data_IF_141336177359
#
_entry.id   IF_141336177359
#
_cell.length_a   1.000
_cell.length_b   1.000
_cell.length_c   1.000
_cell.angle_alpha   90.00
_cell.angle_beta   90.00
_cell.angle_gamma   90.00
#
_symmetry.space_group_name_H-M   'P 1'
#
loop_
_entity.id
_entity.type
_entity.pdbx_description
1 polymer ?
#
# COMPACT_ATOMS: atom_id res chain seq x y z
N UNK A 1 0.81 -13.29 9.63
CA UNK A 1 0.00 -12.57 9.09
C UNK A 1 -1.27 -12.58 10.20
N UNK A 2 -1.92 -13.91 10.31
CA UNK A 2 -2.41 -13.94 11.42
C UNK A 2 -2.10 -13.83 12.61
N UNK A 3 -0.55 -13.64 13.11
CA UNK A 3 -0.46 -13.37 14.60
C UNK A 3 -0.59 -11.75 14.70
N UNK A 4 -0.37 -10.95 13.40
CA UNK A 4 -0.18 -9.62 13.54
C UNK A 4 -2.15 -9.19 13.25
N UNK A 5 -2.95 -9.87 12.27
CA UNK A 5 -4.05 -9.68 12.73
C UNK A 5 -4.71 -9.75 14.26
N UNK A 6 -4.34 -10.86 14.81
CA UNK A 6 -4.71 -11.30 16.39
C UNK A 6 -4.18 -10.20 17.15
N UNK A 7 -3.10 -9.66 16.81
CA UNK A 7 -2.19 -8.36 17.97
C UNK A 7 -3.39 -6.95 17.73
N UNK A 8 -3.42 -6.39 16.13
CA UNK A 8 -4.13 -5.79 15.88
C UNK A 8 -5.68 -5.63 16.62
N UNK A 9 -6.34 -6.59 16.62
CA UNK A 9 -8.05 -7.01 16.93
C UNK A 9 -7.52 -6.65 18.73
N UNK A 10 -6.62 -7.48 18.95
CA UNK A 10 -6.40 -6.93 20.71
C UNK A 10 -6.34 -5.83 21.22
N UNK A 11 -5.73 -4.91 20.61
CA UNK A 11 -5.48 -3.42 20.49
C UNK A 11 -5.90 -2.61 20.30
N UNK A 12 -7.35 -2.82 19.43
CA UNK A 12 -8.43 -2.22 18.97
C UNK A 12 -9.59 -2.45 19.96
N UNK A 13 -9.48 -3.90 20.68
CA UNK A 13 -10.37 -4.12 22.24
C UNK A 13 -10.34 -3.01 23.28
N UNK A 14 -8.79 -3.06 23.49
CA UNK A 14 -8.29 -2.58 24.50
C UNK A 14 -8.49 -0.99 24.26
N UNK A 15 -8.11 -0.16 22.96
CA UNK A 15 -8.92 1.17 22.99
C UNK A 15 -10.32 1.43 22.99
N UNK A 16 -10.89 0.75 22.38
CA UNK A 16 -12.61 0.96 22.59
C UNK A 16 -13.13 0.58 23.63
N UNK A 17 -12.49 -0.16 25.10
CA UNK A 17 -13.01 -0.65 26.58
C UNK A 17 -12.56 0.79 26.89
N UNK A 18 -11.54 1.29 26.78
CA UNK A 18 -10.58 2.44 27.48
C UNK A 18 -11.73 4.03 27.43
N UNK A 19 -12.13 3.92 25.62
CA UNK A 19 -12.87 4.79 25.52
C UNK A 19 -14.24 4.48 26.01
N UNK A 20 -14.83 3.70 26.18
CA UNK A 20 -15.98 3.72 27.29
C UNK A 20 -16.21 3.82 28.64
N UNK A 21 -14.94 3.11 29.26
CA UNK A 21 -14.91 3.42 30.72
C UNK A 21 -14.40 5.20 30.72
N UNK A 22 -13.61 5.56 29.72
CA UNK A 22 -13.93 7.24 30.28
C UNK A 22 -14.84 8.01 29.64
N UNK A 23 -16.09 7.50 28.85
CA UNK A 23 -17.39 8.21 29.05
C UNK A 23 -18.28 7.39 30.23
N UNK A 24 -17.71 6.43 30.84
CA UNK A 24 -18.49 5.66 31.89
C UNK A 24 -18.01 6.70 33.23
N UNK A 25 -16.48 6.82 33.49
CA UNK A 25 -16.29 7.54 34.11
C UNK A 25 -16.83 9.21 34.25
N UNK A 26 -17.13 9.82 33.29
CA UNK A 26 -17.84 11.33 33.10
C UNK A 26 -19.20 11.26 33.47
N UNK A 27 -20.00 10.18 33.02
CA UNK A 27 -21.59 10.02 33.03
C UNK A 27 -21.15 10.01 35.10
N UNK A 28 -20.72 8.96 35.77
CA UNK A 28 -20.46 9.01 37.39
C UNK A 28 -20.38 9.89 37.91
N UNK A 29 -19.13 10.56 37.39
CA UNK A 29 -18.77 11.65 37.72
C UNK A 29 -20.07 12.28 37.95
N UNK A 30 -20.76 13.16 36.44
CA UNK A 30 -22.27 14.24 36.42
C UNK A 30 -23.00 13.55 37.28
N UNK A 31 -23.47 12.28 37.66
CA UNK A 31 -24.58 11.65 38.41
C UNK A 31 -23.74 12.08 39.66
N UNK A 32 -22.96 12.13 40.12
CA UNK A 32 -22.13 12.21 41.37
C UNK A 32 -22.42 13.98 41.90
N UNK A 33 -22.28 15.19 40.68
CA UNK A 33 -22.16 16.64 40.97
C UNK A 33 -23.47 16.61 41.21
N UNK A 34 -25.02 15.25 40.33
CA UNK A 34 -26.06 16.31 40.95
C UNK A 34 -26.78 15.71 41.81
N UNK A 35 -26.41 14.77 42.72
CA UNK A 35 -26.70 14.15 43.94
C UNK A 35 -26.29 15.51 45.02
N UNK A 36 -24.92 15.85 44.69
CA UNK A 36 -25.07 17.05 45.70
C UNK A 36 -25.35 18.66 45.79
N UNK A 37 -25.89 19.11 46.27
CA UNK A 37 -26.33 20.53 46.20
C UNK A 37 -27.56 21.21 45.94
N UNK A 38 -27.96 22.22 46.13
CA UNK A 38 -29.11 23.09 45.90
C UNK A 38 -29.08 23.78 44.31
N UNK A 39 -29.78 24.22 43.30
CA UNK A 39 -29.84 24.59 41.99
C UNK A 39 -29.23 26.65 42.10
N UNK A 40 -27.99 26.40 41.76
CA UNK A 40 -27.68 28.03 42.03
C UNK A 40 -26.96 28.48 40.14
N UNK A 41 -27.21 29.33 39.83
CA UNK A 41 -27.03 29.35 38.50
C UNK A 41 -25.79 29.05 38.03
N UNK A 42 -24.50 29.45 39.16
CA UNK A 42 -23.27 29.06 38.87
C UNK A 42 -23.00 27.49 38.49
N UNK A 43 -23.74 26.86 39.20
CA UNK A 43 -23.91 25.30 39.81
C UNK A 43 -24.01 24.02 38.21
N UNK A 44 -25.87 25.05 37.78
CA UNK A 44 -26.13 24.83 36.56
C UNK A 44 -25.43 25.01 35.21
N UNK A 45 -24.44 25.96 35.58
CA UNK A 45 -23.96 25.99 34.26
C UNK A 45 -22.41 25.92 34.32
N UNK A 46 -22.22 24.62 35.32
CA UNK A 46 -20.96 23.95 35.46
C UNK A 46 -21.65 22.23 35.42
N UNK A 47 -23.17 21.92 35.36
CA UNK A 47 -23.19 20.89 34.64
C UNK A 47 -23.97 20.82 33.20
N UNK A 48 -23.91 21.81 32.65
CA UNK A 48 -24.57 22.07 31.47
C UNK A 48 -23.21 21.87 30.66
N UNK A 49 -21.92 22.77 31.36
CA UNK A 49 -20.61 21.98 30.56
C UNK A 49 -20.02 20.66 30.79
N UNK A 50 -20.45 20.14 31.80
CA UNK A 50 -20.38 18.45 31.76
C UNK A 50 -20.96 17.62 30.69
N UNK A 51 -21.84 18.38 30.87
CA UNK A 51 -22.69 17.66 29.86
C UNK A 51 -22.98 17.65 28.28
N UNK A 52 -22.26 18.78 28.09
CA UNK A 52 -21.71 19.40 26.56
C UNK A 52 -20.17 17.99 26.19
N UNK A 53 -19.61 18.07 26.83
CA UNK A 53 -18.29 17.26 27.46
C UNK A 53 -18.92 16.06 27.00
N UNK A 54 -19.99 15.21 27.62
CA UNK A 54 -20.18 13.83 27.80
C UNK A 54 -20.61 13.68 26.34
N UNK A 55 -21.16 14.72 25.95
CA UNK A 55 -22.13 14.61 24.68
C UNK A 55 -21.10 14.73 23.52
N UNK A 56 -20.43 15.64 23.88
CA UNK A 56 -19.15 15.75 22.90
C UNK A 56 -18.46 14.48 22.44
N UNK A 57 -17.75 13.65 23.43
CA UNK A 57 -17.21 13.23 23.87
C UNK A 57 -18.11 11.71 23.06
N UNK A 58 -19.26 11.29 23.23
CA UNK A 58 -20.13 10.29 22.96
C UNK A 58 -20.19 10.28 21.41
N UNK A 59 -20.39 11.71 20.81
CA UNK A 59 -20.72 11.92 19.82
C UNK A 59 -19.24 11.52 18.64
N UNK A 60 -18.41 12.28 18.81
CA UNK A 60 -16.74 11.82 18.35
C UNK A 60 -16.36 10.78 18.93
N UNK A 61 -16.63 9.62 19.79
CA UNK A 61 -16.70 8.19 19.79
C UNK A 61 -17.65 7.74 18.74
N UNK A 62 -18.81 7.97 18.72
CA UNK A 62 -19.67 7.49 17.74
C UNK A 62 -19.11 7.54 16.07
N UNK A 63 -18.80 9.18 15.68
CA UNK A 63 -18.26 9.33 14.76
C UNK A 63 -16.45 8.67 14.27
N UNK A 64 -15.98 8.00 15.19
CA UNK A 64 -15.00 7.63 15.27
C UNK A 64 -15.48 6.00 14.45
N UNK A 65 -16.20 5.47 15.43
CA UNK A 65 -16.73 3.74 15.29
C UNK A 65 -17.37 3.79 14.26
N UNK A 66 -18.08 4.76 12.96
CA UNK A 66 -19.02 4.83 12.20
C UNK A 66 -17.57 4.84 11.36
N UNK A 67 -16.39 5.31 11.13
CA UNK A 67 -15.32 5.61 10.12
C UNK A 67 -14.46 4.47 10.32
N UNK A 68 -14.24 3.63 11.40
CA UNK A 68 -13.71 2.57 11.58
C UNK A 68 -14.37 1.13 10.85
N UNK A 69 -15.58 1.45 11.03
CA UNK A 69 -16.93 0.10 10.20
C UNK A 69 -16.66 0.50 8.77
N UNK A 70 -16.99 1.97 8.11
CA UNK A 70 -16.88 2.37 6.81
C UNK A 70 -15.46 1.68 6.04
N UNK A 71 -14.22 2.15 6.99
CA UNK A 71 -13.08 1.62 6.43
C UNK A 71 -13.06 0.20 5.79
N UNK A 72 -13.47 -0.60 7.28
CA UNK A 72 -13.47 -2.09 7.33
C UNK A 72 -14.49 -2.95 6.16
N UNK A 73 -15.65 -2.43 6.13
CA UNK A 73 -16.71 -2.61 5.01
C UNK A 73 -16.39 -2.16 3.24
N UNK A 74 -15.12 -1.42 3.57
CA UNK A 74 -14.26 -1.05 2.50
C UNK A 74 -13.17 -2.23 2.17
N UNK A 75 -12.24 -2.34 3.16
CA UNK A 75 -11.63 -3.39 2.88
C UNK A 75 -11.57 -4.76 2.49
N UNK A 76 -13.09 -5.01 3.50
CA UNK A 76 -13.61 -6.12 2.69
C UNK A 76 -14.37 -6.49 1.90
N UNK A 77 -15.19 -5.48 1.17
CA UNK A 77 -15.63 -5.35 -0.74
C UNK A 77 -14.20 -5.67 -1.55
N UNK A 78 -12.90 -4.50 -1.04
CA UNK A 78 -11.92 -5.16 -1.81
C UNK A 78 -11.00 -6.70 -2.11
N UNK A 79 -11.11 -7.12 -0.27
CA UNK A 79 -10.40 -8.04 -0.99
C UNK A 79 -11.53 -9.03 -1.16
N UNK A 80 -12.80 -9.30 -1.32
CA UNK A 80 -13.70 -9.76 -1.96
C UNK A 80 -13.60 -10.01 -3.57
N UNK A 81 -13.74 -8.95 -3.85
CA UNK A 81 -13.11 -8.53 -5.16
C UNK A 81 -12.21 -9.09 -6.03
N UNK A 82 -11.21 -9.32 -4.68
CA UNK A 82 -9.27 -9.57 -5.27
C UNK A 82 -9.54 -10.87 -5.29
N UNK A 83 -10.29 -11.45 -4.46
CA UNK A 83 -10.87 -13.02 -4.33
C UNK A 83 -11.52 -13.60 -5.53
N UNK A 84 -12.39 -13.22 -5.71
CA UNK A 84 -13.36 -13.21 -7.10
C UNK A 84 -12.73 -12.91 -8.21
N UNK A 85 -11.75 -12.59 -8.07
CA UNK A 85 -10.56 -12.08 -9.76
C UNK A 85 -9.54 -13.24 -9.75
N UNK A 86 -9.10 -13.50 -8.30
CA UNK A 86 -8.54 -14.84 -8.56
C UNK A 86 -8.97 -15.81 -8.32
N UNK A 87 -10.03 -16.40 -8.14
CA UNK A 87 -11.22 -17.66 -8.33
C UNK A 87 -11.16 -17.18 -9.94
N UNK A 88 -11.68 -16.52 -10.79
CA UNK A 88 -11.81 -16.59 -12.14
C UNK A 88 -10.51 -16.64 -12.98
N UNK A 89 -9.46 -16.38 -12.14
CA UNK A 89 -8.30 -16.64 -12.74
C UNK A 89 -7.89 -17.92 -12.56
N UNK A 90 -8.10 -18.93 -11.61
CA UNK A 90 -7.83 -20.16 -11.67
C UNK A 90 -8.47 -21.26 -12.56
N UNK A 91 -9.75 -20.93 -11.99
CA UNK A 91 -10.70 -21.05 -13.31
C UNK A 91 -9.92 -21.38 -14.85
N UNK A 92 -9.85 -20.27 -15.30
CA UNK A 92 -9.04 -20.22 -16.58
C UNK A 92 -8.09 -20.63 -16.35
N UNK A 93 -7.21 -21.11 -15.66
CA UNK A 93 -5.72 -22.15 -15.63
C UNK A 93 -6.38 -23.45 -15.57
N UNK A 94 -7.30 -24.01 -14.71
CA UNK A 94 -8.08 -25.00 -14.52
C UNK A 94 -8.61 -25.55 -15.90
N UNK A 95 -8.59 -24.33 -16.46
CA UNK A 95 -9.87 -25.04 -18.09
C UNK A 95 -8.31 -25.28 -19.08
N UNK A 96 -7.30 -24.58 -18.54
CA UNK A 96 -6.19 -24.91 -19.41
C UNK A 96 -4.97 -26.14 -19.64
N UNK A 97 -5.46 -26.57 -18.13
CA UNK A 97 -4.85 -27.94 -17.52
C UNK A 97 -5.75 -28.70 -17.70
N UNK A 98 -6.77 -28.95 -17.57
CA UNK A 98 -7.85 -30.07 -18.04
C UNK A 98 -8.19 -30.47 -19.06
N UNK A 99 -7.72 -29.83 -20.20
CA UNK A 99 -8.49 -30.16 -21.64
C UNK A 99 -7.32 -30.92 -22.27
N UNK A 100 -7.82 -32.42 -22.07
CA UNK A 100 -6.87 -33.30 -22.99
C UNK A 100 -7.33 -32.56 -24.28
N UNK A 101 -6.44 -32.43 -25.21
CA UNK A 101 -6.80 -31.59 -26.50
C UNK A 101 -7.79 -31.83 -27.10
N UNK A 102 -8.64 -30.80 -27.80
CA UNK A 102 -7.75 -30.54 -29.21
C UNK A 102 -7.32 -29.29 -29.27
N UNK A 103 -6.19 -29.44 -30.23
CA UNK A 103 -5.55 -28.21 -30.72
C UNK A 103 -6.59 -27.04 -31.25
N UNK A 104 -6.86 -26.10 -30.62
CA UNK A 104 -7.45 -24.73 -31.47
C UNK A 104 -7.16 -23.59 -30.58
N UNK A 105 -6.33 -23.07 -30.62
CA UNK A 105 -5.43 -21.80 -29.71
C UNK A 105 -6.58 -20.46 -30.65
N UNK A 106 -7.09 -19.80 -29.69
CA UNK A 106 -7.93 -18.50 -30.17
C UNK A 106 -6.32 -17.40 -30.52
N UNK A 107 -6.53 -16.49 -31.17
CA UNK A 107 -5.15 -16.00 -31.87
C UNK A 107 -5.75 -14.44 -31.12
N UNK A 108 -4.73 -14.57 -30.07
CA UNK A 108 -5.27 -12.60 -29.22
C UNK A 108 -3.62 -12.14 -29.98
N UNK A 109 -3.71 -11.80 -30.69
CA UNK A 109 -2.15 -10.65 -30.96
C UNK A 109 -1.34 -10.32 -30.50
N UNK A 110 -0.70 -10.92 -29.97
CA UNK A 110 0.69 -10.01 -29.31
C UNK A 110 2.19 -10.38 -30.46
N UNK A 111 2.55 -9.03 -31.15
CA UNK A 111 3.97 -8.74 -31.98
C UNK A 111 4.51 -10.42 -31.94
N UNK A 112 4.32 -10.80 -33.47
CA UNK A 112 5.17 -11.42 -33.74
C UNK A 112 6.16 -10.60 -33.96
N UNK A 113 7.38 -11.20 -33.68
CA UNK A 113 9.05 -10.86 -33.92
C UNK A 113 9.71 -11.42 -32.88
N UNK A 114 9.71 -12.79 -32.92
CA UNK A 114 10.66 -12.98 -33.53
C UNK A 114 11.22 -15.34 -33.48
N UNK A 115 11.28 -15.05 -35.00
CA UNK A 115 11.59 -16.25 -35.16
C UNK A 115 11.92 -17.49 -34.67
N UNK A 116 11.32 -18.29 -34.29
CA UNK A 116 11.79 -19.86 -33.87
C UNK A 116 12.80 -20.26 -33.92
N UNK A 117 13.07 -19.64 -32.75
CA UNK A 117 14.35 -19.82 -31.88
C UNK A 117 14.55 -20.55 -30.65
N UNK A 118 12.87 -21.14 -30.11
CA UNK A 118 12.69 -21.72 -29.54
C UNK A 118 12.63 -23.37 -29.94
N UNK A 119 12.81 -23.29 -31.26
CA UNK A 119 12.73 -25.06 -31.51
C UNK A 119 14.20 -25.23 -31.79
N UNK A 120 15.09 -24.68 -31.53
CA UNK A 120 16.85 -24.76 -31.31
C UNK A 120 17.05 -24.94 -30.43
N UNK A 121 16.49 -24.55 -29.82
CA UNK A 121 17.17 -24.16 -28.08
C UNK A 121 17.69 -25.63 -27.39
N UNK A 122 18.92 -25.83 -26.98
CA UNK A 122 19.76 -26.75 -26.72
C UNK A 122 18.57 -27.74 -25.24
N UNK A 123 18.49 -29.14 -25.28
CA UNK A 123 17.83 -29.40 -24.15
C UNK A 123 18.07 -29.45 -23.07
N UNK A 124 19.25 -28.86 -22.52
CA UNK A 124 19.72 -28.17 -21.25
C UNK A 124 18.72 -26.80 -20.77
N UNK A 125 18.63 -26.13 -21.92
CA UNK A 125 18.03 -24.80 -21.75
C UNK A 125 16.63 -25.38 -21.47
N UNK A 126 15.68 -26.42 -22.00
CA UNK A 126 14.72 -26.68 -21.70
C UNK A 126 14.45 -27.27 -19.91
N UNK A 127 15.59 -28.47 -20.20
CA UNK A 127 15.52 -28.66 -18.50
C UNK A 127 15.67 -27.93 -17.50
N UNK A 128 16.23 -26.98 -17.65
CA UNK A 128 16.51 -25.41 -16.41
C UNK A 128 15.25 -25.33 -16.64
N UNK A 129 14.46 -24.35 -17.43
CA UNK A 129 12.99 -23.96 -17.57
C UNK A 129 11.87 -25.15 -16.59
N UNK A 130 12.25 -26.25 -17.23
CA UNK A 130 11.13 -27.04 -16.27
C UNK A 130 11.51 -27.33 -15.30
N UNK A 131 13.00 -27.17 -14.23
CA UNK A 131 12.95 -26.89 -13.16
C UNK A 131 12.64 -26.51 -12.33
N UNK A 132 12.44 -24.88 -12.99
CA UNK A 132 12.27 -23.72 -12.79
C UNK A 132 10.74 -23.73 -12.43
N UNK A 133 10.11 -23.99 -13.59
CA UNK A 133 8.59 -24.44 -12.98
C UNK A 133 8.08 -25.46 -12.02
N UNK A 134 9.04 -26.21 -11.87
CA UNK A 134 8.49 -27.74 -10.81
C UNK A 134 8.72 -27.35 -9.45
N UNK A 135 9.87 -26.33 -9.03
CA UNK A 135 10.61 -26.35 -7.87
C UNK A 135 10.34 -24.78 -7.38
N UNK A 136 9.37 -24.17 -8.19
CA UNK A 136 8.77 -22.56 -7.03
C UNK A 136 9.52 -21.44 -7.99
N UNK A 137 9.96 -21.73 -8.91
CA UNK A 137 10.98 -20.54 -9.87
C UNK A 137 12.32 -20.19 -9.38
N UNK A 138 12.85 -19.19 -9.78
CA UNK A 138 13.74 -18.48 -8.98
C UNK A 138 14.34 -18.42 -7.49
N UNK A 139 13.65 -18.74 -6.87
CA UNK A 139 13.60 -18.19 -5.47
C UNK A 139 13.11 -19.86 -4.54
N UNK A 140 13.20 -20.98 -5.61
CA UNK A 140 12.80 -22.03 -4.66
C UNK A 140 11.52 -22.42 -3.98
N UNK A 141 10.46 -21.53 -4.53
CA UNK A 141 9.38 -21.04 -3.40
C UNK A 141 9.42 -20.55 -2.35
N UNK A 142 10.73 -19.88 -1.78
CA UNK A 142 11.06 -19.10 -0.68
C UNK A 142 10.69 -17.55 -1.01
N UNK A 143 10.09 -16.83 0.03
CA UNK A 143 9.78 -15.02 -0.29
C UNK A 143 11.50 -14.56 -0.64
N UNK A 144 11.14 -13.25 -0.38
CA UNK A 144 12.42 -12.47 -1.01
C UNK A 144 13.24 -12.23 0.50
N UNK A 145 12.53 -12.12 1.54
CA UNK A 145 13.16 -12.05 2.86
C UNK A 145 14.20 -13.09 3.16
N UNK A 146 13.62 -14.30 3.23
CA UNK A 146 14.07 -15.52 3.58
C UNK A 146 15.49 -15.53 2.62
N UNK A 147 14.86 -16.03 1.20
CA UNK A 147 15.86 -16.18 0.02
C UNK A 147 17.16 -15.36 -0.02
N UNK A 148 16.88 -13.86 0.04
CA UNK A 148 18.05 -13.29 0.46
C UNK A 148 19.14 -13.23 1.74
N UNK A 149 18.52 -13.28 2.63
CA UNK A 149 18.78 -14.42 4.24
C UNK A 149 19.76 -15.15 4.17
N UNK A 150 19.21 -16.06 3.27
CA UNK A 150 20.05 -17.66 2.62
C UNK A 150 21.09 -17.86 2.31
N UNK A 151 20.98 -16.32 1.67
CA UNK A 151 22.21 -16.62 0.38
C UNK A 151 23.40 -15.51 1.35
N UNK A 152 22.83 -14.30 1.72
CA UNK A 152 24.14 -13.85 2.62
C UNK A 152 25.19 -14.69 3.53
N UNK A 153 23.97 -15.88 3.95
CA UNK A 153 24.34 -16.20 5.48
C UNK A 153 25.39 -17.73 4.51
N UNK A 154 25.16 -18.51 3.26
CA UNK A 154 25.95 -19.03 2.77
C UNK A 154 26.74 -18.76 1.81
N UNK A 155 26.81 -17.72 1.62
CA UNK A 155 28.39 -16.64 0.67
C UNK A 155 29.01 -16.54 2.07
N UNK A 156 28.79 -16.41 3.04
CA UNK A 156 29.53 -15.95 4.19
C UNK A 156 30.29 -17.04 5.17
N UNK A 157 29.59 -18.11 4.70
CA UNK A 157 30.55 -19.96 5.30
C UNK A 157 30.47 -20.37 3.87
N UNK A 158 30.73 -19.82 2.82
CA UNK A 158 30.92 -20.94 1.39
C UNK A 158 29.99 -21.75 1.54
N UNK A 159 28.93 -22.04 1.92
CA UNK A 159 27.95 -23.25 1.65
C UNK A 159 28.65 -24.32 2.72
N UNK A 160 29.33 -24.09 3.48
CA UNK A 160 29.53 -25.19 5.13
C UNK A 160 28.33 -25.46 5.69
N UNK A 161 28.04 -26.47 6.27
CA UNK A 161 26.93 -27.20 7.01
C UNK A 161 26.81 -26.41 8.53
N UNK A 162 27.89 -25.60 8.69
CA UNK A 162 28.11 -24.51 10.01
C UNK A 162 27.17 -23.50 9.70
N UNK A 163 26.58 -23.65 8.37
CA UNK A 163 25.76 -21.78 7.83
C UNK A 163 24.91 -22.22 8.51
N UNK A 164 23.52 -23.16 8.48
CA UNK A 164 22.57 -23.46 8.77
C UNK A 164 22.56 -23.49 10.20
N UNK A 165 23.19 -23.31 11.31
CA UNK A 165 23.08 -23.39 12.56
C UNK A 165 23.17 -21.16 12.81
N UNK A 166 23.60 -21.06 11.99
CA UNK A 166 23.64 -19.57 12.09
C UNK A 166 22.93 -18.98 11.13
N UNK A 167 22.00 -19.40 10.42
CA UNK A 167 20.37 -19.23 9.33
C UNK A 167 19.33 -19.54 10.37
N UNK A 168 19.40 -20.25 11.24
CA UNK A 168 18.14 -20.91 11.94
C UNK A 168 17.64 -19.33 12.51
N UNK A 169 18.30 -18.96 13.84
CA UNK A 169 18.07 -18.02 14.54
C UNK A 169 17.43 -16.09 13.46
N UNK A 170 18.56 -16.41 12.05
CA UNK A 170 17.31 -14.86 10.85
C UNK A 170 16.69 -15.38 10.42
N UNK A 171 16.13 -17.21 10.27
CA UNK A 171 14.86 -17.10 9.86
C UNK A 171 14.09 -18.24 10.41
N UNK A 172 13.55 -17.28 11.72
CA UNK A 172 12.53 -18.03 12.59
C UNK A 172 11.00 -18.45 12.24
N UNK A 173 10.83 -18.23 10.34
CA UNK A 173 9.84 -19.06 9.93
C UNK A 173 10.18 -20.02 9.12
N UNK A 174 11.54 -20.97 9.15
CA UNK A 174 12.22 -22.04 8.42
C UNK A 174 12.33 -22.76 9.66
N UNK A 175 12.44 -24.01 9.28
CA UNK A 175 13.19 -25.39 9.75
C UNK A 175 14.20 -25.29 9.43
N UNK A 176 14.98 -26.52 10.38
CA UNK A 176 16.46 -26.90 9.56
C UNK A 176 16.68 -27.42 8.34
N UNK A 177 15.32 -28.68 8.56
CA UNK A 177 15.20 -29.57 7.37
C UNK A 177 14.79 -28.68 6.11
N UNK A 178 13.70 -27.85 6.33
CA UNK A 178 13.47 -26.91 5.17
C UNK A 178 14.83 -25.70 4.80
N UNK A 179 15.57 -25.43 5.75
CA UNK A 179 16.68 -24.65 5.03
C UNK A 179 17.91 -25.71 4.11
N UNK A 180 17.60 -27.02 4.44
CA UNK A 180 18.61 -28.03 3.98
C UNK A 180 18.31 -28.35 2.32
N UNK A 181 16.92 -28.73 2.56
CA UNK A 181 16.18 -29.16 1.32
C UNK A 181 16.27 -27.51 0.04
N UNK A 182 16.42 -26.89 1.11
CA UNK A 182 16.27 -25.41 -0.12
C UNK A 182 18.03 -25.10 -0.10
N UNK A 183 19.19 -25.50 0.42
CA UNK A 183 20.28 -25.95 0.02
C UNK A 183 20.50 -26.98 -1.18
N UNK A 184 19.85 -28.23 -0.61
CA UNK A 184 19.99 -29.17 -2.19
C UNK A 184 19.04 -28.55 -3.65
N UNK A 185 18.36 -27.49 -3.49
CA UNK A 185 17.32 -27.20 -4.53
C UNK A 185 18.61 -25.91 -5.17
N UNK A 186 19.53 -25.42 -3.96
CA UNK A 186 19.79 -24.23 -4.62
C UNK A 186 21.40 -25.12 -5.59
N UNK A 187 21.53 -25.95 -5.04
CA UNK A 187 22.86 -26.68 -5.81
C UNK A 187 22.80 -26.70 -7.09
N UNK A 188 21.22 -27.94 -7.01
CA UNK A 188 20.59 -27.99 -8.23
C UNK A 188 20.56 -27.08 -9.08
N UNK A 189 20.06 -26.01 -8.98
CA UNK A 189 20.16 -24.72 -9.60
C UNK A 189 21.17 -24.39 -10.01
N UNK A 190 22.09 -24.18 -8.96
CA UNK A 190 23.41 -23.78 -9.95
C UNK A 190 24.01 -24.24 -10.77
N UNK A 191 24.08 -26.15 -10.65
CA UNK A 191 24.51 -26.39 -11.67
C UNK A 191 23.71 -26.95 -12.80
N UNK A 192 22.63 -26.62 -12.85
CA UNK A 192 21.37 -26.55 -13.88
C UNK A 192 21.53 -25.12 -14.76
N UNK A 193 21.77 -24.19 -13.87
CA UNK A 193 22.32 -22.65 -14.35
C UNK A 193 23.52 -22.63 -15.44
N UNK A 194 24.48 -23.51 -14.83
CA UNK A 194 26.05 -23.70 -15.47
C UNK A 194 25.63 -24.61 -16.53
N UNK A 195 25.16 -25.12 -16.61
CA UNK A 195 24.82 -26.59 -17.55
C UNK A 195 24.25 -25.93 -18.84
N UNK A 196 22.86 -24.65 -18.53
CA UNK A 196 22.21 -24.15 -19.36
C UNK A 196 23.36 -22.97 -20.02
N UNK A 197 23.99 -22.28 -19.18
CA UNK A 197 25.42 -21.22 -19.87
C UNK A 197 25.93 -21.70 -20.72
N UNK A 198 26.52 -23.10 -20.49
CA UNK A 198 27.71 -23.59 -21.35
C UNK A 198 26.87 -24.49 -22.68
N UNK A 199 25.57 -24.73 -22.49
CA UNK A 199 25.60 -25.75 -23.79
C UNK A 199 24.50 -24.40 -24.42
N UNK A 200 24.10 -22.80 -23.96
CA UNK A 200 23.91 -21.73 -24.58
C UNK A 200 25.31 -21.29 -25.18
N UNK A 201 26.13 -21.64 -25.15
CA UNK A 201 27.87 -21.00 -25.83
C UNK A 201 28.04 -21.93 -26.36
N UNK A 202 28.17 -23.25 -26.29
CA UNK A 202 28.24 -24.25 -27.73
C UNK A 202 27.31 -24.00 -28.83
N UNK A 203 26.03 -23.81 -28.27
CA UNK A 203 25.05 -23.61 -29.43
C UNK A 203 25.42 -22.43 -29.95
N UNK A 204 25.66 -21.26 -29.85
CA UNK A 204 26.09 -20.33 -29.98
C UNK A 204 27.77 -20.34 -31.16
N UNK A 205 28.68 -20.89 -30.79
CA UNK A 205 29.92 -21.51 -31.27
C UNK A 205 29.57 -21.94 -32.46
N UNK A 206 28.70 -23.34 -32.48
CA UNK A 206 27.95 -24.35 -33.50
C UNK A 206 27.44 -23.51 -34.71
N UNK A 207 26.42 -22.69 -34.35
CA UNK A 207 25.76 -21.71 -35.18
C UNK A 207 26.65 -21.02 -35.70
N UNK A 208 27.76 -19.86 -35.26
CA UNK A 208 28.59 -19.65 -36.19
C UNK A 208 29.59 -20.13 -36.90
N UNK A 209 29.88 -21.22 -36.98
CA UNK A 209 30.99 -22.21 -37.41
C UNK A 209 29.86 -23.16 -38.60
N UNK A 210 28.65 -23.08 -38.48
CA UNK A 210 27.46 -23.54 -39.10
C UNK A 210 27.29 -22.66 -40.42
N UNK A 211 27.27 -21.27 -39.78
CA UNK A 211 27.45 -19.82 -40.79
C UNK A 211 28.66 -19.68 -41.50
N UNK A 212 29.19 -20.17 -41.10
CA UNK A 212 30.93 -20.01 -41.94
C UNK A 212 31.47 -20.93 -42.55
N UNK A 213 30.98 -22.14 -42.54
CA UNK A 213 30.44 -23.93 -43.05
C UNK A 213 29.67 -23.00 -44.54
N UNK A 214 28.35 -22.87 -44.01
CA UNK A 214 27.58 -22.75 -45.48
C UNK A 214 27.74 -21.38 -46.02
N UNK A 215 28.78 -20.42 -45.73
CA UNK A 215 29.94 -19.28 -46.32
C UNK A 215 30.41 -19.94 -47.88
N UNK A 216 31.19 -21.06 -47.01
CA UNK A 216 32.33 -21.59 -47.37
C UNK A 216 31.86 -22.29 -49.06
N UNK A 217 31.25 -22.79 -48.07
CA UNK A 217 30.43 -23.82 -49.33
C UNK A 217 29.44 -23.56 -50.27
N UNK A 218 29.29 -22.15 -50.41
CA UNK A 218 28.57 -21.73 -51.24
C UNK A 218 29.20 -20.98 -52.00
N UNK A 219 30.63 -20.86 -52.54
CA UNK A 219 31.31 -20.71 -52.95
C UNK A 219 31.91 -21.37 -54.31
N UNK A 220 31.44 -22.77 -54.57
CA UNK A 220 31.45 -23.61 -55.50
C UNK A 220 30.94 -23.78 -56.80
N UNK A 221 30.05 -22.44 -57.06
CA UNK A 221 29.56 -22.53 -58.36
C UNK A 221 29.84 -21.17 -59.14
N UNK A 222 30.14 -21.37 -60.62
CA UNK A 222 30.96 -20.05 -61.06
C UNK A 222 29.90 -19.29 -61.64
N UNK A 223 29.98 -18.04 -60.59
CA UNK A 223 29.48 -16.67 -60.91
C UNK A 223 30.67 -15.79 -60.15
N UNK A 224 31.07 -14.80 -61.02
CA UNK A 224 32.45 -14.05 -60.66
C UNK A 224 32.49 -13.94 -58.90
N UNK A 225 33.39 -14.52 -58.34
CA UNK A 225 33.59 -14.40 -56.90
C UNK A 225 33.88 -13.04 -56.20
N UNK A 226 33.73 -12.02 -56.94
CA UNK A 226 33.50 -10.63 -56.58
C UNK A 226 32.51 -10.13 -56.26
N UNK A 227 31.55 -10.50 -57.58
CA UNK A 227 30.27 -10.16 -57.15
C UNK A 227 29.32 -10.82 -56.02
N UNK A 228 29.38 -12.21 -55.55
CA UNK A 228 29.12 -12.39 -54.75
C UNK A 228 29.08 -12.50 -53.22
N UNK A 229 30.91 -12.09 -53.22
CA UNK A 229 31.03 -11.73 -51.84
C UNK A 229 30.35 -10.77 -51.45
N UNK A 230 30.38 -9.09 -52.37
CA UNK A 230 29.64 -8.32 -52.68
C UNK A 230 28.16 -8.20 -52.08
N UNK A 231 27.44 -9.05 -52.69
CA UNK A 231 26.01 -9.07 -52.54
C UNK A 231 25.58 -9.60 -50.98
N UNK A 232 26.51 -10.86 -50.79
CA UNK A 232 26.41 -11.45 -49.28
C UNK A 232 26.46 -10.63 -47.95
N UNK A 233 27.76 -9.78 -48.51
CA UNK A 233 27.62 -8.84 -47.20
C UNK A 233 26.91 -7.36 -47.33
N UNK A 234 25.97 -7.02 -48.49
CA UNK A 234 24.76 -5.85 -48.62
C UNK A 234 23.86 -6.87 -47.57
N UNK A 235 23.51 -8.35 -47.69
CA UNK A 235 22.53 -8.85 -47.14
C UNK A 235 23.03 -8.67 -45.52
N UNK A 236 24.43 -9.20 -44.89
CA UNK A 236 24.38 -9.48 -43.74
C UNK A 236 24.42 -7.94 -43.67
N UNK A 237 24.69 -6.84 -44.08
CA UNK A 237 24.88 -5.44 -43.50
C UNK A 237 23.11 -5.00 -43.47
N UNK A 238 22.26 -5.19 -44.52
CA UNK A 238 20.96 -5.18 -44.41
C UNK A 238 20.17 -5.58 -43.20
N UNK A 239 21.12 -6.59 -43.02
CA UNK A 239 19.80 -7.51 -41.68
C UNK A 239 21.00 -7.09 -40.19
N UNK A 240 21.95 -6.68 -40.35
CA UNK A 240 22.51 -5.44 -38.96
C UNK A 240 22.01 -4.28 -38.92
N UNK A 241 21.73 -4.02 -39.94
CA UNK A 241 20.82 -2.32 -39.86
C UNK A 241 19.43 -2.52 -39.50
N UNK A 242 18.62 -3.83 -40.08
CA UNK A 242 17.47 -3.80 -39.50
C UNK A 242 17.63 -4.39 -37.97
N UNK A 243 18.55 -5.61 -37.33
CA UNK A 243 18.32 -5.62 -36.06
C UNK A 243 18.72 -4.39 -35.21
N UNK A 244 19.67 -3.16 -35.79
CA UNK A 244 20.06 -1.93 -35.08
C UNK A 244 19.27 -1.20 -35.03
N UNK A 245 17.80 -1.31 -36.00
CA UNK A 245 16.87 0.02 -35.93
C UNK A 245 15.79 -0.98 -35.46
N UNK A 246 15.85 -2.41 -34.85
CA UNK A 246 14.25 -3.25 -34.29
C UNK A 246 15.05 -2.55 -32.61
N UNK A 247 16.38 -2.69 -32.71
CA UNK A 247 17.05 -2.39 -31.11
C UNK A 247 16.58 -1.12 -30.42
N UNK A 248 16.78 -0.10 -31.57
CA UNK A 248 16.87 1.26 -31.34
C UNK A 248 15.06 1.87 -31.39
N UNK A 249 14.10 1.04 -31.80
CA UNK A 249 12.72 1.06 -31.72
C UNK A 249 12.60 0.94 -30.47
N UNK A 250 12.90 -0.19 -30.45
CA UNK A 250 12.77 -1.16 -28.53
C UNK A 250 13.38 -0.29 -27.40
N UNK A 251 14.46 0.51 -27.53
CA UNK A 251 15.09 1.19 -27.21
C UNK A 251 13.95 2.81 -26.67
N UNK A 252 13.65 3.31 -27.69
CA UNK A 252 13.11 4.38 -28.28
C UNK A 252 11.50 4.55 -27.57
N UNK A 253 11.00 3.45 -27.38
CA UNK A 253 9.47 2.79 -26.95
C UNK A 253 9.77 2.59 -25.52
N UNK A 254 11.04 1.71 -25.20
CA UNK A 254 11.00 1.41 -23.45
C UNK A 254 11.60 3.26 -22.62
N UNK A 255 11.99 4.07 -23.49
CA UNK A 255 12.47 5.37 -22.63
C UNK A 255 11.24 5.95 -22.75
N UNK A 256 10.79 5.99 -23.68
CA UNK A 256 9.41 6.47 -23.79
C UNK A 256 8.01 6.14 -22.91
N UNK A 257 8.27 4.72 -22.81
CA UNK A 257 7.10 4.50 -21.42
C UNK A 257 7.14 4.33 -20.13
N UNK A 258 9.18 4.99 -19.86
CA UNK A 258 9.46 5.27 -18.78
C UNK A 258 8.94 6.66 -18.36
N UNK A 259 9.59 7.60 -19.46
CA UNK A 259 8.97 9.04 -19.42
C UNK A 259 7.31 9.25 -18.87
N UNK A 260 6.81 8.34 -19.88
CA UNK A 260 5.31 8.15 -19.17
C UNK A 260 4.95 7.86 -18.32
N UNK A 261 5.51 6.89 -17.43
CA UNK A 261 5.14 6.35 -16.23
C UNK A 261 5.87 7.64 -15.34
N UNK A 262 6.82 8.39 -15.40
CA UNK A 262 7.40 9.11 -14.34
C UNK A 262 6.65 10.66 -14.65
N UNK A 263 5.52 11.32 -15.92
CA UNK A 263 4.87 11.91 -15.65
C UNK A 263 3.86 11.97 -14.91
N UNK A 264 3.21 10.82 -15.40
CA UNK A 264 1.69 9.92 -14.74
C UNK A 264 1.90 9.82 -13.38
N UNK A 265 3.01 9.56 -12.42
CA UNK A 265 4.12 9.88 -11.08
C UNK A 265 3.81 11.37 -10.72
N UNK A 266 4.20 12.11 -11.85
CA UNK A 266 4.21 13.98 -11.03
C UNK A 266 2.99 14.11 -11.30
N UNK A 267 2.36 14.00 -12.12
CA UNK A 267 0.42 14.45 -12.36
C UNK A 267 -0.01 14.08 -10.79
N UNK A 268 0.17 12.37 -10.71
CA UNK A 268 -0.52 12.21 -9.13
C UNK A 268 0.11 12.84 -8.40
N UNK A 269 1.17 13.12 -7.83
CA UNK A 269 1.61 14.13 -6.70
C UNK A 269 1.29 15.52 -6.62
N UNK A 270 1.19 15.96 -8.33
CA UNK A 270 0.40 16.86 -8.01
C UNK A 270 -0.96 17.35 -7.40
N UNK A 271 -1.69 16.66 -8.07
CA UNK A 271 -3.22 16.34 -7.69
C UNK A 271 -3.19 15.92 -5.91
N UNK A 272 -2.67 15.54 -5.75
CA UNK A 272 -2.66 15.09 -4.58
C UNK A 272 -1.95 16.41 -3.24
N UNK A 273 -1.04 16.78 -3.59
CA UNK A 273 -0.60 18.11 -3.25
C UNK A 273 -1.68 19.22 -3.30
N UNK A 274 -2.11 19.42 -4.36
CA UNK A 274 -3.28 20.62 -5.05
C UNK A 274 -4.54 20.27 -3.19
N UNK A 275 -5.24 18.89 -3.38
CA UNK A 275 -5.79 18.26 -2.53
C UNK A 275 -5.72 18.70 -1.04
N UNK A 276 -4.56 18.81 -0.92
CA UNK A 276 -3.93 18.75 0.62
C UNK A 276 -4.27 20.60 0.99
N UNK A 277 -3.73 21.03 0.03
CA UNK A 277 -3.44 22.83 0.08
C UNK A 277 -5.24 22.52 0.16
N UNK A 278 -5.78 22.60 -0.96
CA UNK A 278 -7.65 22.57 -0.91
C UNK A 278 -8.04 22.21 0.70
N UNK A 279 -7.88 21.22 1.10
CA UNK A 279 -8.47 20.69 2.77
C UNK A 279 -7.75 21.55 3.83
N UNK A 280 -6.28 22.04 3.83
CA UNK A 280 -6.03 23.12 4.61
C UNK A 280 -6.76 24.25 4.62
N UNK A 281 -6.56 25.01 3.56
CA UNK A 281 -7.53 26.02 3.18
C UNK A 281 -9.14 25.72 3.43
N UNK A 282 -9.89 25.32 3.23
CA UNK A 282 -11.07 24.78 4.08
C UNK A 282 -11.23 24.80 5.35
N UNK A 283 -10.05 23.95 6.07
CA UNK A 283 -9.77 23.75 7.56
C UNK A 283 -9.81 24.82 8.30
N UNK A 284 -8.65 26.10 7.44
CA UNK A 284 -8.41 27.27 8.45
C UNK A 284 -9.53 28.08 8.38
N UNK A 285 -10.45 28.21 7.10
CA UNK A 285 -11.66 28.95 6.94
C UNK A 285 -13.04 28.84 7.85
N UNK A 286 -12.74 27.27 8.50
CA UNK A 286 -13.62 26.41 9.18
C UNK A 286 -13.42 27.37 10.49
N UNK A 287 -12.23 26.90 11.27
CA UNK A 287 -11.58 27.96 12.18
C UNK A 287 -11.66 28.94 12.58
N UNK A 288 -11.50 30.15 11.30
CA UNK A 288 -11.57 31.42 11.54
C UNK A 288 -13.23 31.25 11.86
N UNK A 289 -14.66 30.79 11.31
CA UNK A 289 -15.70 30.76 11.73
C UNK A 289 -15.89 30.58 12.79
N UNK A 290 -15.61 29.65 13.24
CA UNK A 290 -16.05 29.11 14.47
C UNK A 290 -15.23 29.98 15.72
N UNK A 291 -14.04 30.54 15.57
CA UNK A 291 -13.70 31.60 16.36
C UNK A 291 -14.00 32.94 16.34
N UNK A 292 -15.07 33.55 15.46
CA UNK A 292 -15.89 34.72 14.96
C UNK A 292 -16.66 34.67 15.90
N UNK A 293 -17.94 32.70 15.52
CA UNK A 293 -18.97 32.81 16.28
C UNK A 293 -18.69 32.99 17.52
N UNK A 294 -17.60 31.88 18.23
CA UNK A 294 -17.07 32.47 19.35
C UNK A 294 -17.02 33.78 20.01
N UNK A 295 -16.45 34.69 19.51
CA UNK A 295 -16.21 35.72 19.75
C UNK A 295 -17.42 36.35 19.95
N UNK A 296 -18.33 36.30 19.05
CA UNK A 296 -19.45 36.69 18.84
C UNK A 296 -21.04 36.45 20.41
N UNK A 297 -20.81 35.21 20.24
CA UNK A 297 -21.28 34.44 21.65
C UNK A 297 -20.84 35.10 22.87
N UNK A 298 -19.44 35.20 22.82
CA UNK A 298 -19.17 36.08 24.16
C UNK A 298 -19.42 37.61 24.55
N UNK A 299 -19.67 38.13 23.27
CA UNK A 299 -19.98 39.21 23.35
C UNK A 299 -21.64 39.45 23.65
N UNK A 300 -22.51 38.99 23.29
CA UNK A 300 -23.89 38.62 23.60
C UNK A 300 -23.59 38.52 25.23
N UNK A 301 -23.32 37.50 25.66
CA UNK A 301 -23.01 37.00 26.74
C UNK A 301 -22.38 38.34 27.64
N UNK A 302 -21.64 38.81 27.49
CA UNK A 302 -21.25 39.90 28.30
C UNK A 302 -22.06 41.02 28.46
N UNK A 303 -22.75 41.00 27.02
CA UNK A 303 -24.35 42.26 26.87
C UNK A 303 -25.04 41.88 28.05
N UNK A 304 -25.61 40.61 27.81
CA UNK A 304 -26.73 40.33 28.75
C UNK A 304 -25.97 40.37 30.52
N UNK A 305 -24.91 40.11 30.67
CA UNK A 305 -24.73 40.52 32.07
C UNK A 305 -24.57 41.59 32.56
N UNK A 306 -24.17 42.34 31.66
CA UNK A 306 -24.21 43.94 31.96
C UNK A 306 -25.66 44.52 32.12
N UNK A 307 -26.61 44.14 31.22
CA UNK A 307 -28.05 44.49 31.18
C UNK A 307 -28.55 43.62 32.83
N UNK A 308 -27.84 42.63 33.18
CA UNK A 308 -28.28 41.77 34.29
C UNK A 308 -27.53 43.11 35.70
N UNK A 309 -26.54 43.47 35.59
CA UNK A 309 -26.12 44.03 36.54
C UNK A 309 -26.31 45.61 36.61
N UNK A 310 -27.05 45.74 35.82
CA UNK A 310 -27.67 47.28 35.83
C UNK A 310 -29.22 47.16 36.05
N UNK A 311 -29.47 46.18 35.79
CA UNK A 311 -31.51 45.98 36.56
C UNK A 311 -30.87 45.58 38.08
N UNK A 312 -30.10 45.20 38.31
CA UNK A 312 -29.56 44.46 39.91
C UNK A 312 -29.26 45.90 41.00
N UNK A 313 -28.82 46.80 40.29
CA UNK A 313 -28.05 48.17 40.87
C UNK A 313 -29.56 49.01 40.73
N UNK A 314 -30.36 48.89 39.81
CA UNK A 314 -31.87 49.11 39.59
C UNK A 314 -32.81 49.06 40.74
N UNK A 315 -32.75 47.70 41.23
CA UNK A 315 -33.33 46.85 41.98
C UNK A 315 -33.13 47.64 43.57
N UNK A 316 -31.55 47.38 43.80
CA UNK A 316 -31.08 47.73 44.94
C UNK A 316 -31.56 49.14 45.33
N UNK A 317 -31.26 49.84 44.41
CA UNK A 317 -31.16 51.36 44.65
C UNK A 317 -33.04 51.68 44.69
N UNK A 318 -33.68 51.04 44.44
CA UNK A 318 -35.41 50.80 44.37
C UNK A 318 -35.84 50.76 45.90
N UNK A 319 -35.02 48.91 46.28
CA UNK A 319 -35.79 48.85 48.00
C UNK A 319 -34.59 49.76 48.94
N UNK A 320 -33.61 49.97 48.61
CA UNK A 320 -32.82 51.09 49.75
C UNK A 320 -33.91 52.48 49.80
N UNK A 321 -34.47 53.36 48.18
CA UNK A 321 -35.63 54.00 48.59
C UNK A 321 -36.68 53.73 48.87
N UNK A 322 -37.27 52.64 49.08
CA UNK A 322 -38.58 51.83 49.62
C UNK A 322 -38.05 52.19 51.45
N UNK A 323 -36.73 51.76 51.61
CA UNK A 323 -36.33 51.49 52.48
C UNK A 323 -36.74 52.69 53.72
N UNK A 324 -35.62 53.84 53.31
CA UNK A 324 -35.80 54.88 53.61
C UNK A 324 -37.20 55.61 53.66
N UNK A 325 -37.68 55.65 52.71
CA UNK A 325 -39.48 55.97 53.01
C UNK A 325 -40.00 55.61 54.07
N UNK A 326 -39.56 54.31 54.63
CA UNK A 326 -40.35 53.08 55.82
C UNK A 326 -39.75 53.65 56.85
N UNK A 327 -38.53 53.94 56.69
CA UNK A 327 -38.16 54.53 58.01
C UNK A 327 -38.94 56.17 58.20
N UNK A 328 -38.67 56.59 57.18
CA UNK A 328 -39.17 58.07 57.57
C UNK A 328 -40.96 58.10 58.25
N UNK A 329 -41.68 57.13 57.03
CA UNK A 329 -43.14 56.64 58.22
C UNK A 329 -42.73 56.34 59.11
N UNK A 330 -42.30 55.48 60.14
CA UNK A 330 -41.98 55.03 60.93
C UNK A 330 -41.22 55.97 62.15
N UNK A 331 -41.22 57.13 61.57
CA UNK A 331 -40.30 58.15 62.66
C UNK A 331 -41.29 59.03 63.08
N UNK A 332 -42.20 59.34 62.00
CA UNK A 332 -43.27 60.03 61.92
C UNK A 332 -44.62 59.38 62.96
N UNK A 333 -44.55 58.29 63.13
CA UNK A 333 -45.37 57.63 63.86
C UNK A 333 -45.28 57.50 65.55
N UNK A 334 -44.04 58.48 66.16
CA UNK A 334 -44.13 58.24 67.28
C UNK A 334 -44.24 59.32 67.49
#
# INVERSE_FOLDING_TARGET
MESKLNTDRSTEQVRLLQQLEKIGHMVRRFHKELRDIQPTPEFLEKLKMIMEDIEGTINLFKEQQRKNYEELMREERITYQEIQALEKKFDTWSQISGSSLPKKTPKNQTLASARDITKDLPPEVASFEKFMEQNGGIRGGWDEYDHQTFLKFRLRYQGKAAFIKHLLPAIPTRTEEEIQQHEEWYQEYLFLNDTKKDAIKKWREKREVEKEDILANATEEPEDPDTKQQKLQEIIEEERRERKSKLNSWRVQKELEKAQAEEKKLREQLMKAKKEEEWKQKQTELKAKVDEYKKEKQKEEEFLKRQQEEWERDEIERQRQISAREIVRFRERK
#
